data_IF_312160738864
#
_entry.id   IF_312160738864
#
_cell.length_a   1.000
_cell.length_b   1.000
_cell.length_c   1.000
_cell.angle_alpha   90.00
_cell.angle_beta   90.00
_cell.angle_gamma   90.00
#
_symmetry.space_group_name_H-M   'P 1'
#
loop_
_entity.id
_entity.type
_entity.pdbx_description
1 polymer ?
#
# COMPACT_ATOMS: atom_id res chain seq x y z
N UNK A 1 7.90 23.91 -40.60
CA UNK A 1 6.71 23.22 -40.51
C UNK A 1 6.56 21.66 -40.42
N UNK A 2 7.23 20.76 -39.77
CA UNK A 2 7.12 19.27 -39.21
C UNK A 2 6.51 18.91 -38.35
N UNK A 3 5.29 18.86 -38.35
CA UNK A 3 4.23 18.59 -36.95
C UNK A 3 4.32 17.26 -37.24
N UNK A 4 5.56 16.37 -36.60
CA UNK A 4 5.89 15.24 -36.02
C UNK A 4 4.78 15.19 -34.64
N UNK A 5 3.18 14.91 -35.06
CA UNK A 5 2.57 14.61 -34.55
C UNK A 5 2.24 13.10 -33.03
N UNK A 6 3.61 13.41 -31.75
CA UNK A 6 3.57 12.43 -31.32
C UNK A 6 2.03 11.64 -30.93
N UNK A 7 1.73 10.88 -31.42
CA UNK A 7 0.12 10.18 -31.22
C UNK A 7 0.29 9.65 -29.77
N UNK A 8 0.07 10.98 -29.37
CA UNK A 8 -0.46 10.41 -27.37
C UNK A 8 -1.16 9.13 -27.48
N UNK A 9 -0.50 8.20 -27.29
CA UNK A 9 -1.26 7.14 -26.39
C UNK A 9 -1.97 7.32 -25.38
N UNK A 10 -3.34 7.99 -26.00
CA UNK A 10 -4.22 8.19 -24.91
C UNK A 10 -4.45 6.96 -23.98
N UNK A 11 -4.03 7.54 -22.96
CA UNK A 11 -4.11 6.32 -21.50
C UNK A 11 -5.41 6.11 -21.45
N UNK A 12 -6.67 5.26 -21.92
CA UNK A 12 -8.23 5.07 -21.70
C UNK A 12 -8.26 4.17 -21.18
N UNK A 13 -7.59 2.98 -20.88
CA UNK A 13 -7.43 1.97 -20.39
C UNK A 13 -6.42 0.69 -19.95
N UNK A 14 -6.17 -0.02 -19.31
CA UNK A 14 -5.04 -0.98 -18.91
C UNK A 14 -4.27 -1.33 -20.21
N UNK A 15 -4.90 -1.65 -21.35
CA UNK A 15 -4.12 -2.01 -22.66
C UNK A 15 -3.26 -1.11 -23.09
N UNK A 16 -4.10 0.12 -23.43
CA UNK A 16 -3.25 1.50 -24.03
C UNK A 16 -2.33 1.75 -23.17
N UNK A 17 -2.50 2.03 -21.57
CA UNK A 17 -1.65 1.77 -20.70
C UNK A 17 -0.01 1.33 -21.03
N UNK A 18 -0.43 -0.05 -20.41
CA UNK A 18 1.07 -1.21 -20.54
C UNK A 18 1.67 -0.86 -22.31
N UNK A 19 0.97 -1.17 -23.43
CA UNK A 19 0.63 -1.09 -24.50
C UNK A 19 2.06 0.83 -24.98
N UNK A 20 1.57 1.68 -24.32
CA UNK A 20 2.37 2.75 -24.35
C UNK A 20 3.83 2.69 -23.55
N UNK A 21 4.03 1.54 -22.58
CA UNK A 21 5.23 1.55 -22.29
C UNK A 21 6.46 0.70 -22.76
N UNK A 22 5.43 -0.56 -23.31
CA UNK A 22 6.52 -1.28 -24.05
C UNK A 22 6.72 -0.59 -25.40
N UNK A 23 5.97 0.09 -25.93
CA UNK A 23 6.71 1.05 -27.02
C UNK A 23 7.31 2.43 -27.11
N UNK A 24 7.85 2.58 -25.96
CA UNK A 24 8.58 3.53 -25.83
C UNK A 24 10.01 3.26 -25.73
N UNK A 25 10.44 4.02 -26.35
CA UNK A 25 11.91 3.77 -26.58
C UNK A 25 12.67 5.38 -25.63
N UNK A 26 12.06 5.97 -24.88
CA UNK A 26 12.90 6.44 -23.58
C UNK A 26 12.69 5.78 -22.46
N UNK A 27 13.46 6.00 -21.65
CA UNK A 27 14.14 5.30 -20.95
C UNK A 27 13.44 5.43 -19.24
N UNK A 28 12.77 7.21 -19.20
CA UNK A 28 12.90 7.94 -18.35
C UNK A 28 12.03 8.53 -19.28
N UNK A 29 10.57 7.84 -18.46
CA UNK A 29 8.96 8.17 -18.40
C UNK A 29 8.85 8.92 -16.66
N UNK A 30 8.31 10.06 -16.48
CA UNK A 30 8.09 10.76 -15.45
C UNK A 30 6.63 10.01 -14.59
N UNK A 31 6.48 9.50 -13.55
CA UNK A 31 5.47 9.35 -12.70
C UNK A 31 4.30 9.92 -12.47
N UNK A 32 4.40 11.11 -12.90
CA UNK A 32 3.22 12.24 -12.93
C UNK A 32 2.46 12.41 -11.57
N UNK A 33 3.35 12.19 -10.30
CA UNK A 33 2.60 11.81 -9.32
C UNK A 33 3.41 13.08 -8.52
N UNK A 34 2.25 13.60 -7.27
CA UNK A 34 2.48 13.91 -5.99
C UNK A 34 2.34 13.29 -4.99
N UNK A 35 3.18 13.20 -4.01
CA UNK A 35 2.46 12.91 -2.20
C UNK A 35 2.71 14.92 -1.59
N UNK A 36 1.57 14.72 -1.12
CA UNK A 36 1.65 15.69 -0.34
C UNK A 36 1.07 15.31 1.93
N UNK A 37 2.28 14.90 1.91
CA UNK A 37 2.06 14.48 3.64
C UNK A 37 1.21 15.12 4.69
N UNK A 38 0.76 14.50 5.64
CA UNK A 38 -0.18 14.87 6.41
C UNK A 38 -1.19 16.13 6.30
N UNK A 39 -1.73 16.14 5.04
CA UNK A 39 -2.94 16.77 4.81
C UNK A 39 -3.67 15.84 4.46
N UNK A 40 -5.21 16.06 4.69
CA UNK A 40 -6.31 15.39 3.93
C UNK A 40 -7.64 16.20 3.56
N UNK A 41 -8.23 15.37 3.03
CA UNK A 41 -9.65 16.24 2.42
C UNK A 41 -10.88 15.27 3.62
N UNK A 42 -10.55 14.51 4.41
CA UNK A 42 -11.93 14.10 5.37
C UNK A 42 -11.80 15.30 6.37
N UNK A 43 -13.38 15.24 6.74
CA UNK A 43 -13.66 16.68 7.69
C UNK A 43 -13.05 16.46 8.83
N UNK A 44 -11.75 16.98 9.63
CA UNK A 44 -12.17 17.15 11.25
C UNK A 44 -13.13 16.89 11.66
N UNK A 45 -14.06 16.77 11.60
CA UNK A 45 -15.74 16.43 12.06
C UNK A 45 -15.85 15.65 13.50
N UNK A 46 -15.57 15.86 14.41
CA UNK A 46 -15.31 14.71 15.15
C UNK A 46 -16.67 13.69 15.92
N UNK A 47 -17.64 13.85 15.21
CA UNK A 47 -18.29 12.67 14.93
C UNK A 47 -18.22 11.60 15.03
N UNK A 48 -18.72 10.73 15.60
CA UNK A 48 -18.49 9.22 16.13
C UNK A 48 -19.38 8.49 14.61
N UNK A 49 -19.81 9.35 14.38
CA UNK A 49 -21.02 8.76 13.22
C UNK A 49 -20.77 8.60 11.49
N UNK A 50 -19.52 9.07 11.40
CA UNK A 50 -18.93 9.58 10.23
C UNK A 50 -17.69 8.53 10.28
N UNK A 51 -17.19 8.05 9.16
CA UNK A 51 -15.97 7.18 8.95
C UNK A 51 -14.88 8.12 8.73
N UNK A 52 -14.21 7.78 9.53
CA UNK A 52 -12.85 9.08 8.83
C UNK A 52 -11.20 7.82 9.27
N UNK A 53 -10.77 8.32 8.28
CA UNK A 53 -9.56 7.31 7.96
C UNK A 53 -8.40 7.66 8.95
N UNK A 54 -8.60 8.87 9.85
CA UNK A 54 -7.50 9.77 10.56
C UNK A 54 -7.60 8.69 11.82
N UNK A 55 -8.52 8.36 12.08
CA UNK A 55 -8.71 7.56 13.47
C UNK A 55 -8.31 6.41 13.65
N UNK A 56 -7.93 5.69 12.15
CA UNK A 56 -7.51 4.23 12.35
C UNK A 56 -6.31 4.01 13.16
N UNK A 57 -5.05 4.96 13.19
CA UNK A 57 -3.82 4.69 13.67
C UNK A 57 -4.77 4.67 15.09
N UNK A 58 -5.05 5.53 15.40
CA UNK A 58 -5.93 5.45 16.96
C UNK A 58 -6.51 4.72 17.61
N UNK A 59 -7.38 3.75 16.59
CA UNK A 59 -8.11 2.49 16.98
C UNK A 59 -7.94 0.81 16.23
N UNK A 60 -6.36 1.38 15.92
CA UNK A 60 -5.57 -0.31 15.98
C UNK A 60 -4.57 -0.20 16.75
N UNK A 61 -3.62 -1.46 16.44
CA UNK A 61 -3.13 -1.67 17.93
C UNK A 61 -1.90 -1.25 17.80
N UNK A 62 -2.06 -0.25 16.79
CA UNK A 62 -0.66 1.03 17.00
C UNK A 62 -0.60 2.13 18.53
N UNK A 63 -1.89 2.01 18.85
CA UNK A 63 -2.21 2.98 20.33
C UNK A 63 -1.79 2.23 21.66
N UNK A 64 -1.03 0.73 21.12
CA UNK A 64 -0.36 0.42 22.46
C UNK A 64 1.00 0.46 22.17
N UNK A 65 1.07 1.00 21.09
CA UNK A 65 2.75 2.06 21.22
C UNK A 65 2.88 3.35 21.57
N UNK A 66 1.77 4.01 22.53
CA UNK A 66 1.06 5.33 22.62
C UNK A 66 1.65 6.39 21.31
N UNK A 67 1.47 7.16 22.07
CA UNK A 67 1.09 8.65 20.73
C UNK A 67 2.44 8.95 20.32
N UNK A 68 3.92 8.33 20.88
CA UNK A 68 5.26 8.45 20.31
C UNK A 68 5.05 8.04 18.91
N UNK A 69 4.40 6.67 19.01
CA UNK A 69 4.13 5.81 17.48
C UNK A 69 3.14 5.94 16.40
N UNK A 70 2.07 6.65 17.35
CA UNK A 70 0.59 7.09 16.68
C UNK A 70 0.87 7.76 15.60
N UNK A 71 1.35 9.03 15.92
CA UNK A 71 1.69 9.96 15.48
C UNK A 71 3.10 10.27 14.58
N UNK A 72 4.02 9.22 14.18
CA UNK A 72 4.23 8.73 12.64
C UNK A 72 3.58 7.85 11.53
N UNK A 73 2.01 7.99 11.76
CA UNK A 73 1.38 7.21 11.29
C UNK A 73 0.47 8.33 11.05
N UNK A 74 0.73 9.64 9.64
CA UNK A 74 -0.51 10.31 9.20
C UNK A 74 -0.60 10.21 8.09
N UNK A 75 -2.10 10.54 7.67
CA UNK A 75 -2.48 10.45 6.30
C UNK A 75 -1.23 11.13 5.39
N UNK A 76 -1.86 10.69 3.85
CA UNK A 76 -0.89 11.43 3.30
C UNK A 76 -1.92 11.27 1.69
N UNK A 77 -2.01 12.63 1.37
CA UNK A 77 -2.67 12.86 0.20
C UNK A 77 -1.69 12.66 -1.20
N UNK A 78 -2.40 11.35 -2.25
CA UNK A 78 -1.55 11.38 -3.52
C UNK A 78 -2.73 11.80 -4.39
N UNK A 79 -1.87 12.65 -5.63
CA UNK A 79 -1.95 13.23 -6.82
C UNK A 79 -1.71 12.47 -7.66
N UNK A 80 -2.38 12.35 -8.88
CA UNK A 80 -2.09 12.43 -10.27
C UNK A 80 -2.41 13.27 -11.29
N UNK A 81 -1.51 13.85 -11.54
CA UNK A 81 -1.39 15.18 -12.61
C UNK A 81 -1.99 14.80 -13.73
N UNK A 82 -2.49 13.78 -14.08
CA UNK A 82 -3.13 13.23 -15.53
C UNK A 82 -2.76 11.52 -16.09
N UNK A 83 -3.57 11.59 -17.24
CA UNK A 83 -3.46 10.11 -17.65
C UNK A 83 -2.50 9.28 -17.47
N UNK A 84 -2.22 7.91 -17.31
CA UNK A 84 -0.95 7.50 -17.33
C UNK A 84 -0.27 7.59 -16.50
N UNK A 85 -0.47 8.31 -15.08
CA UNK A 85 0.47 8.81 -13.75
C UNK A 85 0.43 7.39 -13.47
N UNK A 86 1.45 7.29 -12.69
CA UNK A 86 2.14 5.89 -11.94
C UNK A 86 2.55 6.09 -10.60
N UNK A 87 1.38 5.07 -9.98
CA UNK A 87 2.26 4.95 -8.59
C UNK A 87 3.47 3.72 -8.36
N UNK A 88 4.08 3.71 -8.34
CA UNK A 88 5.17 3.23 -8.38
C UNK A 88 5.06 1.55 -7.21
N UNK A 89 5.24 0.84 -7.43
CA UNK A 89 5.23 -0.72 -6.63
C UNK A 89 6.23 -0.02 -5.26
N UNK A 90 5.64 0.04 -4.23
CA UNK A 90 5.59 -0.15 -2.73
C UNK A 90 4.76 -0.98 -1.80
N UNK A 91 5.08 -0.64 -0.39
CA UNK A 91 4.45 -1.29 0.58
C UNK A 91 4.25 -0.40 1.66
N UNK A 92 2.69 -0.67 2.30
CA UNK A 92 2.85 -0.04 3.78
C UNK A 92 3.79 0.49 4.66
N UNK A 93 4.64 1.33 5.00
CA UNK A 93 5.23 1.53 6.03
C UNK A 93 5.50 0.65 6.85
N UNK A 94 6.96 -0.05 7.63
CA UNK A 94 6.77 -1.40 8.49
C UNK A 94 6.38 -2.09 8.07
N UNK A 95 5.45 -2.75 6.73
CA UNK A 95 4.68 -3.64 6.23
C UNK A 95 3.34 -3.64 7.21
N UNK A 96 3.14 -2.52 7.76
CA UNK A 96 1.78 -2.60 8.04
C UNK A 96 0.36 -2.64 7.60
N UNK A 97 -0.76 -2.61 7.87
CA UNK A 97 -1.76 -2.54 6.61
C UNK A 97 -1.89 -1.29 5.80
N UNK A 98 -2.70 -0.71 4.93
CA UNK A 98 -2.99 0.61 4.92
C UNK A 98 -4.36 0.25 4.28
N UNK A 99 -4.79 1.31 3.91
CA UNK A 99 -5.97 2.22 3.48
C UNK A 99 -5.89 3.47 2.59
N UNK A 100 -6.19 3.05 1.30
CA UNK A 100 -6.66 4.52 0.84
C UNK A 100 -8.21 4.34 -0.15
N UNK A 101 -8.57 5.76 0.22
CA UNK A 101 -9.86 6.01 0.11
C UNK A 101 -9.38 7.22 -1.09
N UNK A 102 -10.65 6.49 -2.90
CA UNK A 102 -9.85 7.83 -3.52
C UNK A 102 -10.99 9.26 -3.63
N UNK A 103 -10.82 10.21 -3.76
CA UNK A 103 -11.42 11.25 -3.61
C UNK A 103 -12.56 11.81 -4.67
N UNK A 104 -11.83 11.37 -5.78
CA UNK A 104 -12.57 12.56 -7.06
C UNK A 104 -10.95 12.05 -8.93
N UNK A 105 -11.63 12.15 -9.60
CA UNK A 105 -10.57 11.61 -10.74
C UNK A 105 -11.15 10.50 -11.90
N UNK A 106 -9.89 10.46 -12.18
CA UNK A 106 -9.76 9.13 -13.14
C UNK A 106 -9.44 7.87 -12.07
N UNK A 107 -10.45 6.25 -12.91
CA UNK A 107 -10.38 5.58 -11.97
C UNK A 107 -8.69 4.80 -11.38
N UNK A 108 -8.27 4.23 -10.62
CA UNK A 108 -6.93 3.60 -10.53
C UNK A 108 -6.95 2.09 -11.11
N UNK A 109 -5.95 1.62 -11.48
CA UNK A 109 -5.76 0.33 -11.91
C UNK A 109 -4.91 -0.06 -10.87
N UNK A 110 -4.81 -0.96 -10.23
CA UNK A 110 -4.46 -1.43 -8.81
C UNK A 110 -3.96 -3.17 -9.31
N UNK A 111 -2.65 -3.15 -8.98
CA UNK A 111 -2.36 -4.64 -9.15
C UNK A 111 -1.25 -4.83 -7.63
N UNK A 112 -2.14 -5.43 -6.50
CA UNK A 112 -1.94 -5.84 -5.45
C UNK A 112 -1.42 -7.05 -5.54
N UNK A 113 0.36 -7.12 -4.93
CA UNK A 113 0.98 -8.77 -4.66
C UNK A 113 0.62 -9.17 -3.67
N UNK A 114 0.20 -10.45 -3.04
CA UNK A 114 0.73 -10.94 -1.77
C UNK A 114 1.94 -10.72 -1.26
N UNK A 115 1.87 -10.58 0.42
CA UNK A 115 3.18 -10.52 1.05
C UNK A 115 3.23 -12.05 0.61
N UNK A 116 3.08 -13.37 0.90
CA UNK A 116 3.75 -14.52 0.38
C UNK A 116 4.39 -14.84 -0.81
N UNK A 117 4.61 -13.49 -2.05
CA UNK A 117 4.87 -13.44 -3.14
C UNK A 117 6.44 -12.62 -2.80
N UNK A 118 6.42 -12.07 -2.16
CA UNK A 118 7.51 -10.91 -1.82
C UNK A 118 8.90 -11.61 -1.99
N UNK A 119 8.87 -12.49 -1.62
CA UNK A 119 10.58 -13.35 -1.74
C UNK A 119 10.90 -13.99 -2.66
N UNK A 120 9.82 -14.61 -3.61
CA UNK A 120 10.34 -15.08 -5.03
C UNK A 120 10.20 -13.60 -5.71
N UNK A 121 9.57 -12.20 -6.18
CA UNK A 121 10.05 -11.42 -6.31
C UNK A 121 10.89 -10.65 -6.52
N UNK A 122 11.06 -10.70 -5.06
CA UNK A 122 12.68 -9.74 -4.61
C UNK A 122 13.50 -11.10 -5.41
N UNK A 123 13.77 -12.28 -4.86
CA UNK A 123 14.57 -12.69 -6.02
C UNK A 123 14.59 -12.83 -7.38
N UNK A 124 13.80 -12.86 -8.16
CA UNK A 124 13.66 -12.37 -9.38
C UNK A 124 14.25 -11.13 -10.25
N UNK A 125 13.88 -9.58 -8.70
CA UNK A 125 14.47 -8.76 -8.97
C UNK A 125 15.72 -8.45 -9.19
N UNK A 126 16.42 -8.91 -7.60
CA UNK A 126 18.00 -9.20 -8.18
C UNK A 126 18.59 -10.09 -8.55
N UNK A 127 17.93 -11.18 -9.99
CA UNK A 127 18.71 -11.59 -11.01
C UNK A 127 18.82 -10.33 -11.80
N UNK A 128 18.10 -9.15 -12.01
CA UNK A 128 17.95 -8.35 -13.33
C UNK A 128 19.58 -7.11 -12.44
N UNK A 129 18.66 -6.88 -11.36
CA UNK A 129 19.06 -5.27 -10.38
C UNK A 129 19.54 -5.53 -8.97
N UNK A 130 20.25 -6.39 -7.96
CA UNK A 130 19.94 -6.26 -6.85
C UNK A 130 20.01 -5.42 -5.80
N UNK A 131 20.38 -3.95 -6.18
CA UNK A 131 20.01 -2.72 -5.71
C UNK A 131 18.72 -2.21 -5.60
N UNK A 132 17.79 -2.57 -6.02
CA UNK A 132 16.40 -2.69 -6.01
C UNK A 132 15.55 -2.93 -4.93
N UNK A 133 14.86 -1.86 -4.06
CA UNK A 133 14.30 -2.43 -2.97
C UNK A 133 12.61 -2.30 -3.51
N UNK A 134 12.21 -3.31 -3.10
CA UNK A 134 10.36 -3.61 -3.36
C UNK A 134 9.68 -2.83 -2.33
N UNK A 135 9.72 -1.93 -1.47
CA UNK A 135 9.22 -1.15 -0.71
C UNK A 135 9.55 0.26 -0.80
N UNK A 136 10.33 1.03 -1.65
CA UNK A 136 10.74 2.18 -2.24
C UNK A 136 10.18 2.63 -3.62
N UNK A 137 9.27 2.38 -4.02
CA UNK A 137 8.59 2.86 -5.04
C UNK A 137 9.29 3.49 -6.17
N UNK A 138 10.32 2.51 -6.79
CA UNK A 138 11.68 2.59 -7.90
C UNK A 138 10.72 1.63 -8.70
N UNK A 139 9.90 0.73 -8.63
CA UNK A 139 9.99 -0.24 -9.83
C UNK A 139 8.03 -0.27 -10.15
N UNK A 140 8.04 -0.45 -11.17
CA UNK A 140 6.71 -0.89 -11.98
C UNK A 140 6.78 -2.34 -12.46
N UNK A 141 6.59 -3.16 -12.58
CA UNK A 141 6.27 -4.27 -13.09
C UNK A 141 5.20 -4.31 -14.08
N UNK A 142 5.54 -5.15 -14.79
CA UNK A 142 4.54 -4.94 -16.08
C UNK A 142 3.52 -6.56 -15.63
N UNK A 143 2.32 -6.76 -15.79
CA UNK A 143 1.50 -7.88 -15.13
C UNK A 143 2.05 -9.32 -15.97
N UNK A 144 2.19 -9.10 -17.17
CA UNK A 144 3.17 -10.19 -18.40
C UNK A 144 4.59 -10.91 -17.26
N UNK A 145 5.60 -9.85 -16.64
CA UNK A 145 6.28 -10.23 -16.27
C UNK A 145 6.21 -11.31 -14.88
N UNK A 146 4.96 -10.79 -14.11
CA UNK A 146 4.36 -11.66 -13.18
C UNK A 146 3.87 -12.95 -13.43
N UNK A 147 3.07 -12.93 -14.56
CA UNK A 147 2.26 -14.19 -14.56
C UNK A 147 3.24 -15.21 -15.49
N UNK A 148 5.07 -14.75 -16.43
CA UNK A 148 5.56 -15.64 -16.70
C UNK A 148 6.75 -15.96 -15.26
N UNK A 149 6.55 -15.31 -14.47
CA UNK A 149 6.69 -16.13 -13.50
C UNK A 149 5.99 -16.53 -12.46
N UNK A 150 5.05 -16.97 -12.65
CA UNK A 150 4.34 -17.60 -11.81
C UNK A 150 3.71 -16.92 -10.53
N UNK A 151 4.03 -14.98 -10.31
CA UNK A 151 3.90 -14.96 -8.74
C UNK A 151 2.40 -14.35 -9.08
N UNK A 152 1.76 -14.80 -8.31
CA UNK A 152 0.15 -14.41 -7.64
C UNK A 152 0.19 -13.14 -7.83
N UNK A 153 -1.35 -12.10 -8.28
CA UNK A 153 -1.41 -10.91 -7.95
C UNK A 153 -2.99 -10.54 -8.05
N UNK A 154 -3.32 -9.60 -7.18
CA UNK A 154 -4.88 -9.21 -7.60
C UNK A 154 -5.16 -7.84 -8.91
N UNK A 155 -5.98 -7.92 -9.46
CA UNK A 155 -6.08 -6.80 -10.35
C UNK A 155 -7.26 -6.26 -9.38
N UNK A 156 -7.60 -5.09 -9.34
CA UNK A 156 -8.77 -4.19 -8.88
C UNK A 156 -8.70 -3.18 -9.47
N UNK A 157 -10.01 -2.62 -9.86
CA UNK A 157 -9.98 -1.26 -10.59
C UNK A 157 -10.71 -0.77 -9.46
N UNK A 158 -10.47 0.91 -8.85
CA UNK A 158 -10.92 1.66 -7.71
C UNK A 158 -11.41 2.94 -8.27
N UNK A 159 -12.84 2.96 -8.32
CA UNK A 159 -13.58 4.55 -8.53
C UNK A 159 -13.52 5.05 -7.91
N UNK A 160 -13.54 6.07 -7.98
CA UNK A 160 -13.58 7.49 -6.74
C UNK A 160 -15.11 7.24 -6.03
N UNK A 161 -14.62 7.33 -4.88
CA UNK A 161 -15.73 7.16 -3.73
C UNK A 161 -15.50 5.31 -2.95
N UNK A 162 -14.50 4.75 -3.26
CA UNK A 162 -14.15 3.65 -3.09
C UNK A 162 -12.90 3.30 -2.50
N UNK A 163 -12.98 2.85 -1.53
CA UNK A 163 -11.89 2.02 -0.61
C UNK A 163 -11.25 0.84 -1.18
N UNK A 164 -9.54 0.91 -1.07
CA UNK A 164 -8.95 -0.04 -1.19
C UNK A 164 -8.08 -0.67 0.31
N UNK A 165 -8.06 -2.15 0.66
CA UNK A 165 -7.73 -2.10 2.08
C UNK A 165 -6.54 -3.18 1.90
N UNK A 166 -5.11 -2.47 1.76
CA UNK A 166 -4.24 -3.45 1.63
C UNK A 166 -3.76 -4.26 2.99
N UNK A 167 -3.45 -5.76 2.61
CA UNK A 167 -3.51 -6.62 4.09
C UNK A 167 -1.73 -6.17 4.40
N UNK A 168 -1.35 -6.67 5.64
CA UNK A 168 0.27 -6.33 5.99
C UNK A 168 0.87 -6.94 5.39
N UNK A 169 2.18 -6.27 5.00
CA UNK A 169 2.95 -6.92 3.89
C UNK A 169 3.03 -6.94 2.23
N UNK A 170 1.59 -6.77 1.74
CA UNK A 170 1.10 -6.39 0.46
C UNK A 170 2.31 -5.58 0.19
N UNK A 171 2.42 -5.75 -1.46
CA UNK A 171 3.23 -5.02 -2.71
C UNK A 171 2.23 -4.20 -3.52
N UNK A 172 2.05 -2.96 -3.61
CA UNK A 172 0.75 -2.47 -4.82
C UNK A 172 1.97 -1.42 -5.39
N UNK A 173 1.47 -1.58 -6.77
CA UNK A 173 1.62 -0.40 -8.06
C UNK A 173 0.40 0.04 -8.25
N UNK A 174 -0.07 1.00 -9.04
CA UNK A 174 -1.30 1.33 -9.78
C UNK A 174 -1.10 2.62 -10.83
N UNK A 175 -1.61 2.29 -11.61
CA UNK A 175 -1.87 4.25 -12.63
C UNK A 175 -3.04 4.65 -12.45
N UNK A 176 -3.71 5.33 -13.36
CA UNK A 176 -4.56 6.19 -13.10
C UNK A 176 -5.06 6.41 -14.69
N UNK A 177 -6.16 6.35 -15.18
CA UNK A 177 -7.01 7.00 -15.82
C UNK A 177 -6.69 8.31 -16.33
N UNK A 178 -6.74 9.59 -15.43
CA UNK A 178 -6.78 10.77 -15.68
C UNK A 178 -6.29 11.40 -13.80
N UNK A 179 -6.32 12.20 -14.30
CA UNK A 179 -5.97 13.78 -13.23
C UNK A 179 -7.13 12.76 -11.79
N UNK A 180 -6.39 12.89 -10.41
CA UNK A 180 -7.51 12.19 -9.52
C UNK A 180 -6.41 12.40 -8.14
N UNK A 181 -7.08 12.39 -7.12
CA UNK A 181 -6.92 13.03 -5.69
C UNK A 181 -7.11 11.44 -5.18
N UNK A 182 -6.32 10.63 -4.16
CA UNK A 182 -6.10 9.43 -3.18
C UNK A 182 -5.94 10.14 -1.97
N UNK A 183 -6.35 9.32 -0.70
CA UNK A 183 -6.14 9.47 0.47
C UNK A 183 -5.50 8.46 1.07
N UNK A 184 -4.50 8.60 1.82
CA UNK A 184 -4.11 6.98 2.33
C UNK A 184 -3.24 7.10 3.96
N UNK A 185 -3.31 6.04 4.48
CA UNK A 185 -3.09 6.33 5.76
C UNK A 185 -2.61 4.51 6.29
N UNK A 186 -1.47 4.57 7.42
CA UNK A 186 -1.52 3.02 7.56
C UNK A 186 -2.14 2.69 9.02
N UNK A 187 -2.39 1.29 9.24
CA UNK A 187 -2.70 0.47 11.01
C UNK A 187 -2.43 -0.39 11.00
N UNK A 188 -2.33 -0.91 11.89
CA UNK A 188 -2.17 -2.23 12.18
C UNK A 188 -3.23 -3.15 13.11
N UNK A 189 -3.10 -3.93 12.40
CA UNK A 189 -4.00 -5.51 13.54
C UNK A 189 -3.32 -6.30 13.91
N UNK A 190 -3.82 -6.96 15.15
CA UNK A 190 -3.07 -7.79 15.79
C UNK A 190 -2.03 -9.00 15.07
N UNK A 191 -2.76 -9.63 13.61
CA UNK A 191 -2.02 -10.61 12.62
C UNK A 191 -1.10 -9.99 11.90
N UNK A 192 -0.66 -8.31 12.19
CA UNK A 192 0.79 -7.94 11.60
C UNK A 192 1.85 -8.41 12.47
N UNK A 193 1.75 -8.72 13.66
CA UNK A 193 2.56 -9.16 14.51
C UNK A 193 2.80 -10.72 14.51
N UNK A 194 1.85 -11.34 14.05
CA UNK A 194 1.31 -12.86 14.58
C UNK A 194 1.77 -13.30 13.24
N UNK A 195 1.41 -12.22 11.59
CA UNK A 195 2.24 -13.04 10.88
C UNK A 195 4.01 -12.91 10.36
N UNK A 196 4.35 -12.15 11.05
CA UNK A 196 5.61 -11.84 12.00
C UNK A 196 6.50 -10.56 10.79
N UNK A 197 5.46 -9.87 10.50
CA UNK A 197 5.36 -8.51 9.34
C UNK A 197 6.15 -7.85 10.38
N UNK A 198 5.69 -7.30 11.78
CA UNK A 198 6.63 -6.58 12.46
C UNK A 198 7.96 -7.04 12.99
N UNK A 199 8.36 -8.03 12.94
CA UNK A 199 9.51 -8.26 12.77
C UNK A 199 10.46 -8.45 11.56
N UNK A 200 10.13 -8.58 10.32
CA UNK A 200 10.58 -8.64 9.30
C UNK A 200 11.98 -7.94 9.12
N UNK A 201 13.31 -8.25 8.83
CA UNK A 201 13.75 -7.26 8.42
C UNK A 201 13.65 -6.08 7.09
N UNK A 202 13.70 -5.05 8.01
CA UNK A 202 13.76 -3.78 6.59
C UNK A 202 14.96 -4.13 5.56
N UNK A 203 14.77 -4.81 4.64
CA UNK A 203 15.82 -4.73 3.09
C UNK A 203 16.90 -3.74 3.30
N UNK A 204 18.16 -3.99 3.87
CA UNK A 204 19.30 -2.96 3.61
C UNK A 204 19.79 -2.95 2.02
N UNK A 205 18.92 -1.69 1.93
CA UNK A 205 18.83 -1.31 0.60
C UNK A 205 19.84 -0.47 0.10
N UNK A 206 20.34 -0.53 -1.14
CA UNK A 206 21.74 0.22 -1.62
C UNK A 206 21.04 1.76 -1.97
N UNK A 207 19.65 1.54 -2.48
CA UNK A 207 18.47 2.64 -3.04
C UNK A 207 19.22 4.53 -2.27
N UNK A 208 19.99 5.40 -2.49
CA UNK A 208 20.01 6.55 -2.51
C UNK A 208 18.48 6.89 -2.11
N UNK A 209 17.82 6.62 -1.08
CA UNK A 209 16.63 7.35 -0.77
C UNK A 209 16.90 8.30 0.77
N UNK A 210 16.47 9.48 0.22
CA UNK A 210 16.92 10.65 1.80
C UNK A 210 16.55 10.06 3.03
N UNK A 211 17.74 9.98 3.97
CA UNK A 211 17.36 9.46 5.88
C UNK A 211 16.29 9.53 6.07
N UNK A 212 15.91 10.73 6.01
CA UNK A 212 14.44 11.75 6.51
C UNK A 212 12.92 10.35 6.14
N UNK A 213 13.54 9.27 4.89
CA UNK A 213 12.57 8.20 4.52
C UNK A 213 12.75 7.25 5.66
N UNK A 214 13.98 7.64 5.63
CA UNK A 214 13.60 6.01 6.80
C UNK A 214 12.82 5.97 7.88
N UNK A 215 12.30 4.99 7.83
CA UNK A 215 11.04 4.84 8.97
C UNK A 215 12.00 4.38 10.64
N UNK A 216 11.85 5.71 11.30
CA UNK A 216 11.36 5.06 13.00
C UNK A 216 11.19 3.48 13.11
N UNK A 217 11.78 3.26 13.49
CA UNK A 217 11.32 1.36 13.62
C UNK A 217 11.00 1.40 15.02
N UNK A 218 9.59 1.01 14.39
CA UNK A 218 8.36 1.01 15.87
C UNK A 218 9.44 -0.32 16.74
N UNK A 219 9.83 -0.35 17.92
CA UNK A 219 9.92 -0.89 18.77
C UNK A 219 9.29 -2.00 19.13
N UNK A 220 8.99 -3.03 18.06
CA UNK A 220 8.17 -3.96 18.63
C UNK A 220 8.07 -4.62 19.67
N UNK A 221 9.18 -4.62 20.78
CA UNK A 221 9.42 -5.15 22.02
C UNK A 221 8.35 -4.45 23.04
N UNK A 222 7.84 -3.42 22.47
CA UNK A 222 6.74 -2.82 23.46
C UNK A 222 5.53 -3.24 23.34
N UNK A 223 5.27 -4.23 22.32
CA UNK A 223 3.63 -5.05 22.30
C UNK A 223 3.67 -6.46 22.82
N UNK A 224 3.97 -6.23 23.81
CA UNK A 224 3.81 -7.65 24.96
C UNK A 224 2.36 -8.19 24.38
N UNK A 225 2.69 -9.44 24.67
CA UNK A 225 1.22 -10.39 24.26
C UNK A 225 0.49 -9.79 24.88
N UNK A 226 0.18 -9.64 26.60
CA UNK A 226 -0.74 -9.26 27.34
C UNK A 226 -1.36 -7.98 27.17
N UNK A 227 -0.79 -7.09 26.24
CA UNK A 227 -1.33 -5.73 26.06
C UNK A 227 -2.00 -6.29 24.09
N UNK A 228 -1.47 -6.84 23.62
CA UNK A 228 -2.13 -7.11 22.62
C UNK A 228 -3.46 -7.86 22.45
N UNK A 229 -3.57 -8.69 23.62
CA UNK A 229 -4.41 -9.99 24.08
C UNK A 229 -5.40 -8.44 24.96
N UNK A 230 -4.89 -8.06 25.70
CA UNK A 230 -6.06 -6.40 26.11
C UNK A 230 -6.56 -5.86 25.32
N UNK A 231 -5.86 -5.24 23.93
CA UNK A 231 -6.06 -4.75 22.81
C UNK A 231 -7.55 -5.43 22.36
N UNK A 232 -7.07 -6.65 21.73
CA UNK A 232 -8.47 -7.69 21.25
C UNK A 232 -9.45 -7.97 22.27
N UNK A 233 -9.32 -8.13 23.62
CA UNK A 233 -10.48 -8.13 24.55
C UNK A 233 -11.18 -7.04 24.71
N UNK A 234 -10.41 -5.66 24.75
CA UNK A 234 -11.00 -4.43 24.63
C UNK A 234 -12.19 -3.95 23.41
N UNK A 235 -11.73 -4.27 22.22
CA UNK A 235 -11.64 -3.34 21.24
C UNK A 235 -12.08 -4.11 19.63
N UNK A 236 -11.77 -5.77 19.63
CA UNK A 236 -12.05 -6.03 18.38
C UNK A 236 -13.20 -7.43 19.00
N UNK A 237 -13.75 -7.42 20.19
CA UNK A 237 -14.74 -7.90 20.86
C UNK A 237 -15.09 -9.82 20.62
N UNK A 238 -13.42 -10.20 20.19
CA UNK A 238 -13.43 -11.65 20.04
C UNK A 238 -13.74 -12.12 21.50
N UNK A 239 -14.46 -12.41 21.78
CA UNK A 239 -15.51 -13.41 22.99
C UNK A 239 -15.19 -14.78 22.27
N UNK A 240 -14.52 -15.76 23.19
CA UNK A 240 -14.39 -17.16 22.57
C UNK A 240 -14.85 -18.06 22.52
N UNK A 241 -15.96 -17.79 21.86
CA UNK A 241 -17.26 -18.74 21.22
C UNK A 241 -17.28 -19.36 20.42
N UNK A 242 -15.79 -19.78 19.96
CA UNK A 242 -15.91 -21.45 18.90
C UNK A 242 -14.91 -22.24 19.58
N UNK A 243 -15.14 -22.44 20.46
CA UNK A 243 -14.65 -24.02 20.80
C UNK A 243 -15.69 -24.52 21.49
N UNK A 244 -17.26 -24.56 21.08
CA UNK A 244 -18.39 -25.61 21.71
C UNK A 244 -18.80 -25.83 20.58
N UNK A 245 -18.70 -26.98 19.66
CA UNK A 245 -19.14 -28.21 18.66
C UNK A 245 -17.98 -29.06 18.39
N UNK A 246 -17.97 -30.46 18.63
CA UNK A 246 -19.06 -31.17 18.48
C UNK A 246 -17.90 -32.29 19.69
N UNK A 247 -18.05 -32.56 20.80
CA UNK A 247 -18.25 -33.64 21.14
C UNK A 247 -19.31 -33.75 21.77
N UNK A 248 -20.25 -34.68 21.31
CA UNK A 248 -21.36 -35.68 22.35
C UNK A 248 -22.30 -36.25 20.88
N UNK A 249 -21.85 -37.37 20.82
CA UNK A 249 -22.62 -38.06 19.66
C UNK A 249 -22.59 -39.60 20.21
N UNK A 250 -23.72 -40.10 21.09
CA UNK A 250 -23.74 -41.44 21.61
C UNK A 250 -23.94 -42.46 20.78
#
# INVERSE_FOLDING_TARGET
MDESAQQSCLVTDEYSFWFSLCSSTNEQRLVNTSIVPNESFFSQKTSRLYFDIHRLPYQSLLKTGGNKVIRQFVPYLRRAHGPGAIFPMTSARQRLFSIDYHHEGGAHHWYIIPAREREVLQRIINRHKSTICLDHGQLLIDPLILDKNHIRYHRVIQHPNEFVVLSAGALAQSFTEDASWSESIAFALPSWIEDGHASAPIPRCQCNIPQDFLPDIIDVTRFKQELIQRYITLHLNVTADDTSSTLEGS
#
